data_IF_712836844333
#
_entry.id   IF_712836844333
#
_cell.length_a   1.000
_cell.length_b   1.000
_cell.length_c   1.000
_cell.angle_alpha   90.00
_cell.angle_beta   90.00
_cell.angle_gamma   90.00
#
_symmetry.space_group_name_H-M   'P 1'
#
loop_
_entity.id
_entity.type
_entity.pdbx_description
1 polymer ?
#
# COMPACT_ATOMS: atom_id res chain seq x y z
N UNK A 1 6.98 30.71 3.84
CA UNK A 1 6.59 29.56 3.92
C UNK A 1 6.90 28.93 2.46
N UNK A 2 7.82 28.47 2.17
CA UNK A 2 8.36 28.10 1.24
C UNK A 2 7.65 26.47 0.61
N UNK A 3 7.23 25.85 -0.29
CA UNK A 3 6.83 24.54 -0.05
C UNK A 3 8.42 23.77 -0.75
N UNK A 4 8.16 22.56 -0.22
CA UNK A 4 9.60 22.04 -0.20
C UNK A 4 9.38 20.61 -1.38
N UNK A 5 8.97 21.28 -2.30
CA UNK A 5 8.16 21.04 -3.65
C UNK A 5 9.28 21.35 -4.58
N UNK A 6 10.48 20.27 -4.81
CA UNK A 6 11.20 20.50 -6.33
C UNK A 6 10.95 19.36 -7.49
N UNK A 7 10.69 20.28 -8.68
CA UNK A 7 10.91 19.54 -9.67
C UNK A 7 12.44 19.20 -10.43
N UNK A 8 13.00 17.92 -10.52
CA UNK A 8 14.35 18.06 -10.61
C UNK A 8 14.22 17.59 -12.28
N UNK A 9 15.25 18.37 -12.89
CA UNK A 9 15.43 18.73 -14.25
C UNK A 9 16.77 18.04 -14.72
N UNK A 10 17.51 17.67 -13.95
CA UNK A 10 18.88 17.37 -14.52
C UNK A 10 19.80 15.93 -12.68
N UNK A 11 20.35 15.25 -13.83
CA UNK A 11 21.39 14.38 -12.87
C UNK A 11 22.12 15.34 -11.81
N UNK A 12 22.46 16.63 -12.19
CA UNK A 12 23.44 17.39 -11.25
C UNK A 12 22.47 18.33 -10.40
N UNK A 13 21.50 18.44 -10.47
CA UNK A 13 20.49 18.66 -9.53
C UNK A 13 20.13 17.78 -8.66
N UNK A 14 20.07 16.50 -9.23
CA UNK A 14 20.01 15.43 -8.12
C UNK A 14 21.18 15.44 -7.30
N UNK A 15 22.62 15.12 -7.96
CA UNK A 15 24.12 15.56 -7.19
C UNK A 15 23.94 16.34 -6.16
N UNK A 16 23.55 17.42 -6.26
CA UNK A 16 24.08 18.41 -5.42
C UNK A 16 22.71 18.52 -4.14
N UNK A 17 21.44 17.90 -4.48
CA UNK A 17 20.53 17.62 -3.49
C UNK A 17 21.43 16.44 -2.78
N UNK A 18 21.28 15.53 -3.21
CA UNK A 18 22.27 14.22 -2.53
C UNK A 18 23.22 14.73 -1.31
N UNK A 19 23.82 15.80 -1.86
CA UNK A 19 25.22 16.44 -0.87
C UNK A 19 24.43 17.27 0.17
N UNK A 20 23.38 18.09 -0.51
CA UNK A 20 22.72 18.89 0.46
C UNK A 20 21.98 18.63 1.52
N UNK A 21 21.38 17.13 1.44
CA UNK A 21 20.74 16.51 2.55
C UNK A 21 21.58 15.86 3.19
N UNK A 22 22.40 15.42 3.46
CA UNK A 22 23.42 15.23 4.33
C UNK A 22 23.17 13.66 5.15
N UNK A 23 22.64 13.44 4.35
CA UNK A 23 22.11 11.92 4.71
C UNK A 23 20.71 11.57 5.11
N UNK A 24 20.13 12.30 4.87
CA UNK A 24 18.41 12.70 5.11
C UNK A 24 18.08 11.57 3.82
N UNK A 25 17.24 11.19 4.25
CA UNK A 25 16.32 10.32 3.10
C UNK A 25 15.49 11.70 2.01
N UNK A 26 15.62 11.16 0.57
CA UNK A 26 15.28 12.20 -0.65
C UNK A 26 13.80 10.92 -1.51
N UNK A 27 13.10 12.01 -1.84
CA UNK A 27 12.17 11.09 -2.58
C UNK A 27 11.72 11.42 -3.48
N UNK A 28 12.02 10.33 -4.56
CA UNK A 28 11.64 10.81 -6.21
C UNK A 28 10.10 10.28 -6.44
N UNK A 29 9.40 11.39 -7.01
CA UNK A 29 8.33 11.00 -7.53
C UNK A 29 8.46 10.89 -9.31
N UNK A 30 8.39 10.21 -9.74
CA UNK A 30 8.92 9.97 -11.52
C UNK A 30 7.27 9.65 -11.77
N UNK A 31 6.47 10.58 -12.72
CA UNK A 31 5.07 10.74 -13.27
C UNK A 31 5.56 11.52 -14.96
N UNK A 32 4.34 11.32 -15.35
CA UNK A 32 3.72 11.58 -16.61
C UNK A 32 2.43 12.40 -16.55
N UNK A 33 2.46 13.61 -17.59
CA UNK A 33 1.17 14.11 -17.61
C UNK A 33 -0.04 13.49 -17.81
N UNK A 34 -0.22 12.56 -18.89
CA UNK A 34 -0.84 12.06 -19.72
C UNK A 34 -1.66 10.13 -19.19
N UNK A 35 -0.94 10.23 -17.75
CA UNK A 35 -0.86 8.63 -16.99
C UNK A 35 -2.28 9.13 -16.10
N UNK A 36 -3.16 8.72 -15.99
CA UNK A 36 -4.32 9.26 -14.82
C UNK A 36 -4.20 8.55 -13.51
N UNK A 37 -3.67 7.57 -13.37
CA UNK A 37 -3.27 7.02 -12.07
C UNK A 37 -1.98 8.23 -11.21
N UNK A 38 -1.25 8.89 -12.08
CA UNK A 38 -0.48 9.53 -11.58
C UNK A 38 -0.71 11.28 -10.87
N UNK A 39 -1.98 11.94 -11.37
CA UNK A 39 -2.78 13.13 -10.92
C UNK A 39 -3.22 12.64 -9.55
N UNK A 40 -3.95 11.50 -9.21
CA UNK A 40 -3.96 11.14 -7.96
C UNK A 40 -2.74 10.60 -6.67
N UNK A 41 -1.96 10.43 -7.14
CA UNK A 41 -0.33 10.00 -6.59
C UNK A 41 0.05 11.69 -6.32
N UNK A 42 -0.13 12.27 -7.26
CA UNK A 42 0.54 13.84 -6.93
C UNK A 42 0.11 14.40 -6.17
N UNK A 43 -1.08 14.37 -6.17
CA UNK A 43 -1.71 14.91 -5.13
C UNK A 43 -1.54 14.60 -3.22
N UNK A 44 -1.59 12.71 -3.35
CA UNK A 44 -0.75 12.10 -1.93
C UNK A 44 0.62 12.31 -1.48
N UNK A 45 1.09 12.74 -2.60
CA UNK A 45 2.97 13.04 -2.68
C UNK A 45 3.14 14.45 -2.20
N UNK A 46 1.95 15.67 -2.94
CA UNK A 46 1.96 16.81 -2.40
C UNK A 46 1.70 16.88 -1.27
N UNK A 47 0.68 16.48 -0.35
CA UNK A 47 0.30 16.02 0.49
C UNK A 47 1.49 16.17 2.02
N UNK A 48 2.15 14.88 1.22
CA UNK A 48 3.24 14.09 2.06
C UNK A 48 4.50 15.12 2.36
N UNK A 49 4.59 16.09 1.29
CA UNK A 49 5.66 16.79 1.14
C UNK A 49 4.77 18.15 2.20
N UNK A 50 4.14 18.50 2.57
CA UNK A 50 3.34 19.32 3.60
C UNK A 50 4.14 19.16 4.75
N UNK A 51 4.45 17.83 5.00
CA UNK A 51 5.13 16.98 6.64
C UNK A 51 6.18 16.65 6.79
N UNK A 52 6.77 16.49 5.62
CA UNK A 52 8.31 15.95 5.74
C UNK A 52 9.04 16.76 4.42
N UNK A 53 10.87 16.76 4.43
CA UNK A 53 11.63 17.39 4.52
C UNK A 53 12.28 17.41 3.04
N UNK A 54 11.96 16.55 2.03
CA UNK A 54 12.44 16.54 1.06
C UNK A 54 11.86 15.70 -0.45
N UNK A 55 10.65 15.89 -0.47
CA UNK A 55 9.70 15.74 -1.64
C UNK A 55 9.98 15.98 -3.01
N UNK A 56 10.60 15.31 -4.10
CA UNK A 56 10.62 15.74 -4.99
C UNK A 56 9.99 15.07 -6.54
N UNK A 57 9.83 15.58 -7.37
CA UNK A 57 8.75 15.58 -8.89
C UNK A 57 9.59 15.35 -9.79
N UNK A 58 9.64 14.39 -10.30
CA UNK A 58 11.19 14.14 -11.85
C UNK A 58 9.59 14.10 -12.93
N UNK A 59 9.96 14.14 -14.09
CA UNK A 59 9.06 14.37 -15.16
C UNK A 59 9.85 13.04 -16.14
N UNK A 60 9.06 11.94 -15.99
CA UNK A 60 10.41 10.82 -16.63
C UNK A 60 10.31 10.67 -18.48
N UNK A 61 9.18 11.85 -18.83
CA UNK A 61 9.44 11.61 -20.17
C UNK A 61 10.03 12.97 -20.33
N UNK A 62 10.38 13.93 -19.92
CA UNK A 62 11.18 15.05 -20.50
C UNK A 62 13.23 14.13 -20.15
N UNK A 63 12.79 14.11 -18.90
CA UNK A 63 14.60 13.46 -18.26
C UNK A 63 14.57 12.21 -18.33
N UNK A 64 14.74 11.84 -19.66
CA UNK A 64 14.76 9.79 -19.47
C UNK A 64 16.16 9.37 -18.85
N UNK A 65 17.08 10.55 -19.12
CA UNK A 65 18.70 10.20 -18.39
C UNK A 65 18.08 9.53 -16.52
N UNK A 66 17.28 10.67 -16.50
CA UNK A 66 16.87 10.48 -14.52
C UNK A 66 15.91 8.90 -15.07
N UNK A 67 15.37 8.88 -15.65
CA UNK A 67 14.15 7.29 -15.81
C UNK A 67 14.74 6.29 -16.15
N UNK A 68 16.33 5.85 -16.75
CA UNK A 68 17.09 5.17 -17.12
C UNK A 68 18.17 4.85 -16.00
N UNK A 69 18.57 5.88 -14.82
CA UNK A 69 19.58 5.84 -14.22
C UNK A 69 18.81 5.26 -13.02
N UNK A 70 17.68 5.11 -13.00
CA UNK A 70 16.73 4.43 -12.14
C UNK A 70 16.01 3.31 -12.14
N UNK A 71 16.29 2.69 -13.72
CA UNK A 71 15.22 1.80 -13.95
C UNK A 71 13.91 2.00 -14.07
N UNK A 72 13.46 3.15 -14.27
CA UNK A 72 12.26 3.81 -14.39
C UNK A 72 11.11 2.66 -15.83
N UNK A 73 10.55 1.60 -15.52
CA UNK A 73 10.03 0.84 -16.08
C UNK A 73 8.17 1.05 -16.42
N UNK A 74 8.09 2.14 -15.43
CA UNK A 74 6.49 2.50 -15.74
C UNK A 74 6.83 3.46 -14.23
N UNK A 75 5.68 4.60 -14.99
CA UNK A 75 4.54 5.67 -13.83
C UNK A 75 3.44 5.78 -13.17
N UNK A 76 3.48 5.94 -12.30
CA UNK A 76 3.81 6.56 -11.47
C UNK A 76 5.10 5.54 -10.76
N UNK A 77 6.39 5.64 -10.21
CA UNK A 77 7.09 5.35 -9.69
C UNK A 77 7.83 5.86 -8.38
N UNK A 78 8.51 6.06 -6.97
CA UNK A 78 8.72 6.13 -6.49
C UNK A 78 10.02 5.42 -5.96
N UNK A 79 11.28 6.78 -5.67
CA UNK A 79 12.31 6.61 -5.35
C UNK A 79 12.93 6.77 -3.80
N UNK A 80 13.13 6.16 -2.74
CA UNK A 80 13.58 6.78 -1.85
C UNK A 80 15.33 6.01 -2.11
N UNK A 81 15.69 7.44 -1.68
CA UNK A 81 17.48 7.93 -1.85
C UNK A 81 17.82 8.22 -0.52
N UNK A 82 18.82 7.46 0.14
CA UNK A 82 19.73 7.91 1.09
C UNK A 82 21.01 7.86 0.72
N UNK A 83 22.00 8.67 1.25
CA UNK A 83 23.58 9.15 0.60
C UNK A 83 23.69 8.46 -0.57
N UNK A 84 22.93 8.88 -1.76
CA UNK A 84 22.83 8.68 -3.25
C UNK A 84 22.49 7.45 -3.75
N UNK A 85 22.00 6.07 -2.22
CA UNK A 85 21.44 4.91 -2.64
C UNK A 85 20.20 4.64 -2.54
N UNK A 86 19.72 3.64 -3.28
CA UNK A 86 18.04 3.06 -3.62
C UNK A 86 18.36 2.85 -2.36
N UNK A 87 17.48 3.08 -1.25
CA UNK A 87 16.99 2.49 -0.13
C UNK A 87 16.06 1.44 -0.20
N UNK A 88 15.03 1.62 -1.42
CA UNK A 88 13.49 1.29 -1.73
C UNK A 88 13.14 1.96 -2.55
N UNK A 89 12.12 1.25 -3.08
CA UNK A 89 10.89 1.61 -4.25
C UNK A 89 9.61 1.31 -4.06
N UNK A 90 8.84 1.94 -4.33
CA UNK A 90 7.01 1.62 -4.96
C UNK A 90 6.91 2.05 -6.16
N UNK A 91 6.49 0.75 -6.74
CA UNK A 91 5.71 1.34 -8.18
C UNK A 91 4.46 0.97 -8.45
N UNK A 92 3.82 1.90 -9.24
CA UNK A 92 2.43 2.14 -9.20
C UNK A 92 1.97 2.83 -8.02
N UNK A 93 0.53 3.07 -8.52
CA UNK A 93 -0.06 4.15 -8.03
C UNK A 93 -0.74 3.27 -6.56
N UNK A 94 0.15 2.81 -4.97
CA UNK A 94 -0.01 2.46 -4.37
C UNK A 94 0.04 3.40 -3.30
N UNK A 95 -1.30 4.51 -2.88
CA UNK A 95 -1.01 5.83 -1.23
C UNK A 95 -0.90 4.88 -0.40
N UNK A 96 -1.33 4.25 0.02
CA UNK A 96 -1.23 3.80 1.45
C UNK A 96 0.03 2.70 1.33
N UNK A 97 1.19 2.37 0.74
CA UNK A 97 2.43 1.87 0.83
C UNK A 97 3.21 3.00 0.57
N UNK A 98 3.31 3.80 -0.34
CA UNK A 98 3.87 5.39 -0.11
C UNK A 98 3.78 6.03 1.21
N UNK A 99 2.66 6.17 1.98
CA UNK A 99 2.54 6.92 2.76
C UNK A 99 3.06 6.32 3.87
N UNK A 100 3.01 4.69 4.19
CA UNK A 100 3.71 4.26 5.44
C UNK A 100 5.44 4.06 5.20
N UNK A 101 5.82 3.78 3.95
CA UNK A 101 7.29 3.78 3.78
C UNK A 101 7.61 5.41 4.08
N UNK A 102 6.79 6.75 3.66
CA UNK A 102 7.46 7.81 3.90
C UNK A 102 7.62 8.28 5.79
N UNK A 103 6.48 7.26 6.27
CA UNK A 103 6.11 7.62 7.27
C UNK A 103 7.65 7.22 8.30
N UNK A 104 7.86 6.03 7.70
CA UNK A 104 9.34 5.45 8.39
C UNK A 104 10.48 6.16 8.49
N UNK A 105 10.48 7.21 7.35
CA UNK A 105 11.41 8.16 7.31
C UNK A 105 11.38 9.41 8.21
N UNK A 106 9.79 10.10 8.30
CA UNK A 106 9.36 11.08 8.94
C UNK A 106 9.31 11.27 10.63
N UNK A 107 10.33 10.12 11.15
CA UNK A 107 10.48 9.94 13.04
C UNK A 107 12.17 9.77 13.30
N UNK A 108 12.63 11.37 13.49
CA UNK A 108 12.98 11.46 15.13
C UNK A 108 11.51 12.19 15.47
N UNK A 109 10.95 11.83 16.40
CA UNK A 109 10.64 12.10 17.83
C UNK A 109 10.10 10.69 18.29
N UNK A 110 10.10 10.63 19.40
CA UNK A 110 10.33 9.25 20.16
C UNK A 110 8.66 9.29 20.68
N UNK A 111 7.70 8.44 20.40
CA UNK A 111 7.13 7.71 22.39
C UNK A 111 8.08 6.44 22.18
N UNK A 112 8.54 6.43 23.24
CA UNK A 112 9.39 5.79 24.02
C UNK A 112 8.21 4.29 24.38
N UNK A 113 8.42 3.05 24.17
CA UNK A 113 8.06 2.10 25.19
C UNK A 113 9.24 1.24 24.84
N UNK A 114 10.23 0.89 25.69
CA UNK A 114 11.24 -0.02 24.46
C UNK A 114 10.59 -1.41 24.70
N UNK A 115 11.21 -2.39 23.91
CA UNK A 115 11.09 -3.96 23.71
C UNK A 115 11.65 -4.52 22.36
N UNK A 116 12.98 -5.19 22.97
CA UNK A 116 14.32 -5.50 22.03
C UNK A 116 13.37 -5.76 20.90
N UNK A 117 14.67 -6.10 19.51
CA UNK A 117 14.44 -6.17 18.39
C UNK A 117 13.93 -7.54 18.30
N UNK A 118 12.37 -7.75 18.07
CA UNK A 118 11.86 -9.04 17.18
C UNK A 118 10.58 -8.38 16.49
N UNK A 119 10.30 -8.76 15.31
CA UNK A 119 9.59 -8.46 13.90
C UNK A 119 8.02 -8.58 14.80
N UNK A 120 7.17 -7.83 15.68
CA UNK A 120 5.52 -7.91 15.10
C UNK A 120 5.22 -7.53 14.13
N UNK A 121 5.84 -7.25 12.93
CA UNK A 121 4.36 -7.56 11.85
C UNK A 121 3.10 -8.38 12.92
N UNK A 122 2.42 -7.07 12.92
CA UNK A 122 0.78 -8.09 13.08
C UNK A 122 0.67 -8.92 11.92
N UNK A 123 0.23 -10.28 13.20
CA UNK A 123 0.90 -11.49 12.05
C UNK A 123 -0.90 -11.60 10.75
N UNK A 124 -0.36 -11.51 9.62
CA UNK A 124 -1.35 -11.77 8.21
C UNK A 124 -2.61 -12.56 8.75
N UNK A 125 -2.71 -13.19 9.59
CA UNK A 125 -3.56 -14.63 10.06
C UNK A 125 -4.25 -13.43 10.96
N UNK A 126 -4.03 -13.04 12.00
CA UNK A 126 -4.34 -11.88 13.52
C UNK A 126 -5.14 -11.16 12.10
N UNK A 127 -4.42 -10.41 11.23
CA UNK A 127 -5.37 -9.36 10.81
C UNK A 127 -6.47 -9.93 10.21
N UNK A 128 -6.13 -10.91 9.22
CA UNK A 128 -7.43 -11.64 8.04
C UNK A 128 -8.73 -12.24 9.42
N UNK A 129 -8.47 -12.55 10.30
CA UNK A 129 -8.95 -13.23 11.27
C UNK A 129 -9.42 -11.52 11.68
N UNK A 130 -9.68 -10.35 12.22
CA UNK A 130 -9.91 -9.56 12.86
C UNK A 130 -11.05 -9.04 11.68
N UNK A 131 -10.28 -9.15 10.10
CA UNK A 131 -11.69 -8.52 9.25
C UNK A 131 -12.62 -9.68 8.52
N UNK A 132 -12.37 -10.51 8.91
CA UNK A 132 -13.33 -11.83 8.13
C UNK A 132 -14.28 -11.81 9.78
N UNK A 133 -13.95 -11.85 10.95
CA UNK A 133 -14.88 -11.34 11.97
C UNK A 133 -15.90 -9.78 12.00
N UNK A 134 -15.41 -9.16 11.25
CA UNK A 134 -15.73 -7.84 11.37
C UNK A 134 -17.58 -7.20 11.29
N UNK A 135 -17.57 -7.87 10.13
CA UNK A 135 -18.91 -8.29 9.97
C UNK A 135 -19.95 -9.35 9.91
N UNK A 136 -21.19 -9.51 9.58
CA UNK A 136 -21.76 -10.96 9.17
C UNK A 136 -21.50 -11.62 7.63
N UNK A 137 -20.85 -10.47 6.88
CA UNK A 137 -21.05 -10.79 5.72
C UNK A 137 -19.72 -10.16 5.35
N UNK A 138 -18.46 -10.55 4.97
CA UNK A 138 -17.21 -10.36 4.54
C UNK A 138 -16.91 -10.54 3.02
N UNK A 139 -16.98 -10.28 2.01
CA UNK A 139 -16.36 -10.58 0.34
C UNK A 139 -15.32 -9.74 0.21
N UNK A 140 -13.78 -10.57 -0.19
CA UNK A 140 -12.80 -10.01 -0.76
C UNK A 140 -12.62 -10.09 -2.71
N UNK A 141 -12.07 -9.57 -2.69
CA UNK A 141 -12.23 -8.98 -3.91
C UNK A 141 -10.92 -8.22 -5.04
N UNK A 142 -10.10 -8.74 -4.10
CA UNK A 142 -8.49 -8.40 -4.28
C UNK A 142 -7.28 -9.01 -4.15
N UNK A 143 -6.43 -9.21 -5.12
CA UNK A 143 -5.41 -9.58 -5.89
C UNK A 143 -4.94 -9.25 -7.51
N UNK A 144 -3.91 -9.41 -7.48
CA UNK A 144 -3.57 -8.97 -8.96
C UNK A 144 -2.88 -10.55 -9.11
N UNK A 145 -2.46 -11.19 -10.28
CA UNK A 145 -2.27 -12.61 -10.67
C UNK A 145 -0.57 -12.72 -9.76
N UNK A 146 -0.43 -11.64 -9.50
CA UNK A 146 1.13 -11.31 -9.11
C UNK A 146 1.67 -11.56 -7.71
N UNK A 147 0.23 -11.07 -6.84
CA UNK A 147 0.57 -10.92 -5.53
C UNK A 147 -1.25 -11.77 -4.92
N UNK A 148 -1.31 -12.79 -4.91
CA UNK A 148 -2.47 -13.51 -4.01
C UNK A 148 -2.52 -13.63 -2.67
N UNK A 149 -2.72 -12.16 -2.03
CA UNK A 149 -2.14 -12.50 -0.63
C UNK A 149 -3.54 -12.94 0.28
N UNK A 150 -4.21 -13.62 -0.24
CA UNK A 150 -5.81 -14.00 0.42
C UNK A 150 -5.60 -15.38 0.17
N UNK A 151 -4.76 -16.43 -0.78
CA UNK A 151 -4.79 -17.74 -0.65
C UNK A 151 -4.00 -18.73 0.14
N UNK A 152 -3.11 -18.42 0.80
CA UNK A 152 -2.46 -18.97 1.77
C UNK A 152 -3.58 -19.01 3.21
N UNK A 153 -4.94 -18.34 2.82
CA UNK A 153 -5.37 -17.94 4.60
C UNK A 153 -6.38 -19.00 4.15
N UNK A 154 -7.07 -19.19 3.06
CA UNK A 154 -8.51 -19.93 3.17
C UNK A 154 -7.61 -21.44 2.48
N UNK A 155 -6.79 -21.52 1.63
CA UNK A 155 -6.36 -22.50 0.90
C UNK A 155 -7.32 -22.87 -0.17
N UNK A 156 -8.29 -22.00 -0.90
CA UNK A 156 -8.94 -21.84 -2.04
C UNK A 156 -8.34 -20.65 -3.13
N UNK A 157 -8.41 -21.62 -4.28
CA UNK A 157 -7.60 -21.22 -5.94
C UNK A 157 -8.50 -19.80 -6.46
N UNK A 158 -9.20 -19.47 -5.89
CA UNK A 158 -10.47 -18.58 -6.82
C UNK A 158 -10.71 -17.23 -5.99
N UNK A 159 -11.13 -16.21 -6.76
CA UNK A 159 -11.87 -15.18 -6.14
C UNK A 159 -13.96 -15.14 -6.54
N UNK A 160 -14.18 -14.05 -6.35
CA UNK A 160 -14.09 -13.79 -4.67
C UNK A 160 -14.21 -14.84 -3.87
N UNK A 161 -13.37 -14.95 -2.64
CA UNK A 161 -13.98 -15.47 -1.05
C UNK A 161 -14.38 -14.83 -0.54
N UNK A 162 -15.79 -15.77 -0.28
CA UNK A 162 -16.98 -15.12 0.56
C UNK A 162 -16.90 -15.99 1.76
N UNK A 163 -16.82 -14.93 3.23
CA UNK A 163 -17.01 -15.43 4.66
C UNK A 163 -18.09 -14.56 5.42
N UNK A 164 -18.92 -15.70 5.93
CA UNK A 164 -19.89 -15.72 6.64
C UNK A 164 -19.44 -15.79 8.32
N UNK A 165 -19.73 -14.84 9.18
CA UNK A 165 -19.74 -14.97 10.87
C UNK A 165 -18.18 -15.46 11.09
N UNK A 166 -17.26 -14.89 10.05
CA UNK A 166 -16.15 -15.58 10.10
C UNK A 166 -15.04 -16.50 9.68
N UNK A 167 -16.30 -17.38 8.93
CA UNK A 167 -16.16 -18.50 8.71
C UNK A 167 -16.29 -18.75 6.90
N UNK A 168 -15.24 -19.57 6.18
CA UNK A 168 -14.77 -19.20 4.74
C UNK A 168 -16.27 -20.19 4.28
N UNK A 169 -16.96 -20.08 3.35
CA UNK A 169 -17.82 -20.87 3.00
C UNK A 169 -17.63 -21.54 1.25
N UNK A 170 -16.45 -20.24 0.44
CA UNK A 170 -16.43 -20.44 -0.86
C UNK A 170 -16.47 -19.08 -1.63
N UNK A 171 -16.14 -19.93 -2.87
CA UNK A 171 -15.61 -19.36 -4.12
C UNK A 171 -17.49 -18.83 -4.84
N UNK A 172 -17.38 -17.95 -6.13
CA UNK A 172 -18.75 -17.55 -6.88
C UNK A 172 -19.58 -18.61 -7.14
N UNK A 173 -18.64 -19.92 -7.65
CA UNK A 173 -19.78 -21.10 -7.83
C UNK A 173 -20.53 -21.75 -6.93
N UNK A 174 -19.50 -22.29 -5.89
CA UNK A 174 -20.40 -21.97 -4.98
C UNK A 174 -21.54 -21.32 -3.68
N UNK A 175 -21.12 -20.29 -4.06
CA UNK A 175 -22.50 -19.63 -3.56
C UNK A 175 -23.80 -19.32 -4.81
N UNK A 176 -23.22 -19.55 -5.82
CA UNK A 176 -24.69 -19.53 -6.61
C UNK A 176 -25.27 -21.03 -6.49
N UNK A 177 -24.43 -22.01 -6.28
CA UNK A 177 -24.70 -22.89 -6.00
C UNK A 177 -25.99 -22.90 -4.79
N UNK A 178 -25.40 -22.55 -3.29
CA UNK A 178 -25.68 -22.76 -2.32
C UNK A 178 -27.19 -21.70 -2.19
N UNK A 179 -27.24 -20.72 -3.23
CA UNK A 179 -28.39 -19.54 -3.37
C UNK A 179 -29.69 -20.58 -4.64
N UNK A 180 -28.85 -21.66 -5.54
CA UNK A 180 -29.81 -22.22 -6.08
C UNK A 180 -31.01 -23.10 -5.55
N UNK A 181 -29.87 -23.39 -4.68
CA UNK A 181 -30.49 -24.85 -3.50
C UNK A 181 -31.44 -23.79 -1.97
N UNK A 182 -31.54 -22.81 -1.98
CA UNK A 182 -32.20 -22.06 -1.38
C UNK A 182 -31.69 -22.02 0.62
N UNK A 183 -30.03 -22.55 0.49
CA UNK A 183 -29.22 -23.16 1.43
C UNK A 183 -28.63 -21.62 2.28
N UNK A 184 -28.31 -20.64 1.34
CA UNK A 184 -27.64 -19.09 1.07
C UNK A 184 -28.34 -19.01 2.42
N UNK A 185 -29.40 -18.65 2.48
CA UNK A 185 -29.70 -17.72 3.63
C UNK A 185 -30.11 -18.34 4.93
N UNK A 186 -29.97 -19.37 4.89
CA UNK A 186 -29.83 -20.42 6.37
C UNK A 186 -28.46 -19.96 6.72
N UNK A 187 -27.08 -19.39 6.50
CA UNK A 187 -26.19 -19.41 6.58
C UNK A 187 -26.55 -18.12 7.93
N UNK A 188 -27.15 -17.15 8.05
CA UNK A 188 -27.71 -16.28 8.68
C UNK A 188 -27.96 -16.57 9.75
N UNK A 189 -28.67 -17.65 10.08
CA UNK A 189 -29.10 -18.06 11.43
C UNK A 189 -28.33 -18.55 12.43
N UNK A 190 -27.97 -17.88 13.57
CA UNK A 190 -27.43 -18.50 13.93
C UNK A 190 -26.42 -17.73 15.39
N UNK A 191 -26.77 -17.04 15.90
CA UNK A 191 -25.97 -16.89 17.56
C UNK A 191 -26.93 -16.17 18.60
N UNK A 192 -28.74 -16.32 18.37
CA UNK A 192 -29.53 -16.13 19.88
C UNK A 192 -28.76 -17.39 20.85
N UNK A 193 -28.26 -16.80 21.77
CA UNK A 193 -28.26 -17.80 23.23
C UNK A 193 -29.33 -17.19 23.68
N UNK A 194 -30.22 -18.12 24.45
CA UNK A 194 -31.88 -18.00 25.06
C UNK A 194 -31.33 -17.14 26.19
N UNK A 195 -32.22 -16.27 26.59
CA UNK A 195 -32.72 -16.17 28.25
C UNK A 195 -34.42 -16.08 28.13
N UNK A 196 -35.22 -17.46 28.79
CA UNK A 196 -36.25 -17.30 29.37
C UNK A 196 -36.04 -16.03 30.38
N UNK A 197 -37.79 -15.10 29.97
CA UNK A 197 -38.51 -15.31 30.76
C UNK A 197 -39.63 -14.34 30.81
#
# INVERSE_FOLDING_TARGET
MGSNLLELTSEDELKNLIDQSKGSIIILNFWATWVQPCSQMNEVFTELASKNASLNFVDAEKFPELSESFEIAAVPTFIFLKKGKIAERVDGANAPELTNRVAKYSKVSSFATGAKDETQKIDLNTRLKTLVNSHPVVAFIKGTPSQPRLKEYSKWPTYPQVYIKGEFVGGLDIIKELVANDEFKGMFQGSSGVSDM
#
